data_IF_480858157335
#
_entry.id   IF_480858157335
#
_cell.length_a   1.000
_cell.length_b   1.000
_cell.length_c   1.000
_cell.angle_alpha   90.00
_cell.angle_beta   90.00
_cell.angle_gamma   90.00
#
_symmetry.space_group_name_H-M   'P 1'
#
loop_
_entity.id
_entity.type
_entity.pdbx_description
1 polymer ?
#
# COMPACT_ATOMS: atom_id res chain seq x y z
N UNK A 1 -16.81 -9.87 -15.99
CA UNK A 1 -16.23 -8.53 -16.42
C UNK A 1 -15.18 -8.64 -17.75
N UNK A 2 -15.14 -7.42 -18.31
CA UNK A 2 -14.74 -7.22 -19.34
C UNK A 2 -13.00 -7.19 -18.56
N UNK A 3 -12.39 -8.25 -20.19
CA UNK A 3 -10.98 -8.06 -19.85
C UNK A 3 -10.14 -7.12 -20.43
N UNK A 4 -10.84 -6.21 -20.78
CA UNK A 4 -9.92 -4.54 -21.02
C UNK A 4 -10.81 -3.69 -20.37
N UNK A 5 -10.40 -2.34 -19.95
CA UNK A 5 -11.22 -1.99 -18.88
C UNK A 5 -10.08 -0.36 -18.47
N UNK A 6 -10.84 0.26 -17.63
CA UNK A 6 -10.01 1.80 -17.26
C UNK A 6 -10.11 1.41 -15.43
N UNK A 7 -9.28 2.43 -15.04
CA UNK A 7 -9.17 2.49 -13.37
C UNK A 7 -10.93 2.81 -12.90
N UNK A 8 -11.42 3.46 -14.32
CA UNK A 8 -12.68 4.53 -13.52
C UNK A 8 -13.56 3.28 -13.37
N UNK A 9 -13.81 2.24 -13.93
CA UNK A 9 -14.48 1.02 -13.34
C UNK A 9 -14.69 0.61 -12.39
N UNK A 10 -13.35 0.89 -11.30
CA UNK A 10 -13.20 -0.25 -10.01
C UNK A 10 -13.27 0.62 -9.48
N UNK A 11 -14.47 0.31 -7.96
CA UNK A 11 -14.73 1.08 -6.85
C UNK A 11 -13.37 1.34 -5.92
N UNK A 12 -13.38 2.61 -5.50
CA UNK A 12 -12.43 2.77 -4.16
C UNK A 12 -12.63 2.73 -3.17
N UNK A 13 -11.94 1.88 -2.47
CA UNK A 13 -11.77 1.47 -0.94
C UNK A 13 -10.78 2.68 -0.23
N UNK A 14 -11.35 3.28 0.67
CA UNK A 14 -10.42 4.10 1.99
C UNK A 14 -10.31 3.18 2.84
N UNK A 15 -8.88 2.39 2.54
CA UNK A 15 -8.49 1.09 3.33
C UNK A 15 -8.12 1.65 4.64
N UNK A 16 -7.15 2.57 5.22
CA UNK A 16 -6.95 3.53 6.11
C UNK A 16 -7.23 4.51 6.00
N UNK A 17 -7.58 5.38 6.50
CA UNK A 17 -8.09 7.11 6.62
C UNK A 17 -6.72 7.65 5.52
N UNK A 18 -7.00 8.24 4.84
CA UNK A 18 -6.18 8.44 3.77
C UNK A 18 -5.53 7.74 2.93
N UNK A 19 -5.68 6.23 2.86
CA UNK A 19 -5.37 5.32 2.20
C UNK A 19 -6.54 5.16 0.83
N UNK A 20 -6.55 5.63 -0.45
CA UNK A 20 -7.52 5.32 -1.41
C UNK A 20 -7.07 4.08 -2.21
N UNK A 21 -7.75 2.99 -2.66
CA UNK A 21 -7.38 2.03 -3.09
C UNK A 21 -8.33 1.35 -4.12
N UNK A 22 -8.07 1.19 -5.49
CA UNK A 22 -8.65 0.35 -6.47
C UNK A 22 -7.84 -1.15 -6.90
N UNK A 23 -8.55 -1.90 -7.25
CA UNK A 23 -7.84 -3.25 -6.99
C UNK A 23 -8.55 -3.83 -8.23
N UNK A 24 -7.81 -4.17 -9.50
CA UNK A 24 -7.50 -5.32 -10.43
C UNK A 24 -6.83 -6.40 -10.58
N UNK A 25 -7.63 -6.88 -10.26
CA UNK A 25 -6.91 -8.73 -9.93
C UNK A 25 -7.29 -10.21 -11.14
N UNK A 26 -5.99 -10.72 -11.31
CA UNK A 26 -6.35 -12.04 -11.69
C UNK A 26 -6.11 -13.11 -10.90
N UNK A 27 -6.48 -14.27 -11.48
CA UNK A 27 -5.88 -15.85 -10.32
C UNK A 27 -4.77 -15.11 -10.17
N UNK A 28 -3.70 -14.74 -10.35
CA UNK A 28 -2.39 -15.21 -9.84
C UNK A 28 -1.56 -14.10 -9.15
N UNK A 29 -1.95 -13.02 -9.41
CA UNK A 29 -1.51 -11.74 -9.79
C UNK A 29 -2.70 -10.27 -9.95
N UNK A 30 -2.24 -9.33 -8.54
CA UNK A 30 -3.15 -8.47 -8.40
C UNK A 30 -2.43 -7.13 -9.18
N UNK A 31 -2.93 -6.27 -9.24
CA UNK A 31 -2.10 -4.85 -9.53
C UNK A 31 -3.70 -3.74 -8.55
N UNK A 32 -3.07 -2.80 -7.62
CA UNK A 32 -3.51 -1.85 -7.02
C UNK A 32 -3.33 -0.70 -7.92
N UNK A 33 -4.04 0.56 -7.38
CA UNK A 33 -3.82 1.89 -7.44
C UNK A 33 -4.16 2.31 -6.37
N UNK A 34 -2.77 2.85 -5.53
CA UNK A 34 -3.21 3.51 -4.40
C UNK A 34 -2.72 5.24 -4.56
N UNK A 35 -3.63 5.69 -4.07
CA UNK A 35 -3.57 7.31 -3.36
C UNK A 35 -3.62 7.57 -1.94
N UNK A 36 -2.26 8.51 -1.89
CA UNK A 36 -2.47 8.79 -0.17
C UNK A 36 -2.56 10.09 -0.35
N UNK A 37 -3.00 10.81 0.34
CA UNK A 37 -4.20 12.26 0.77
C UNK A 37 -3.85 12.28 2.27
N UNK A 38 -2.99 13.26 2.46
CA UNK A 38 -3.14 13.11 4.21
C UNK A 38 -1.96 13.13 5.43
N UNK A 39 -0.82 13.50 4.77
CA UNK A 39 0.22 13.09 5.94
C UNK A 39 -0.01 11.35 6.28
N UNK A 40 0.09 10.29 5.23
CA UNK A 40 -0.55 8.97 5.56
C UNK A 40 1.11 8.27 6.26
N UNK A 41 0.98 7.64 6.98
CA UNK A 41 2.01 7.17 7.95
C UNK A 41 1.43 5.46 7.46
N UNK A 42 1.98 4.52 6.91
CA UNK A 42 1.93 3.00 7.08
C UNK A 42 3.35 2.56 7.69
N UNK A 43 2.78 1.88 9.48
CA UNK A 43 3.79 1.20 10.03
C UNK A 43 4.71 0.09 9.57
N UNK A 44 5.29 -0.65 10.41
CA UNK A 44 5.98 -1.45 10.12
C UNK A 44 4.96 -2.85 10.00
N UNK A 45 4.93 -3.36 8.93
CA UNK A 45 4.43 -4.85 8.38
C UNK A 45 4.72 -5.63 7.37
N UNK A 46 4.41 -6.70 7.61
CA UNK A 46 5.19 -7.74 5.89
C UNK A 46 3.57 -8.79 5.97
N UNK A 47 3.97 -9.43 4.75
CA UNK A 47 2.89 -10.47 4.09
C UNK A 47 3.28 -11.10 3.14
N UNK A 48 2.62 -12.35 2.84
CA UNK A 48 3.39 -13.58 2.66
C UNK A 48 3.21 -12.73 0.84
N UNK A 49 2.44 -12.16 0.32
CA UNK A 49 2.45 -11.38 -1.07
C UNK A 49 3.68 -10.78 -1.59
N UNK A 50 4.42 -11.02 -2.54
CA UNK A 50 5.56 -10.36 -2.82
C UNK A 50 5.16 -9.16 -3.53
N UNK A 51 6.00 -7.75 -3.32
CA UNK A 51 5.28 -6.94 -4.25
C UNK A 51 5.77 -5.86 -4.69
N UNK A 52 5.51 -5.53 -5.78
CA UNK A 52 6.61 -4.86 -6.18
C UNK A 52 5.81 -3.09 -6.90
N UNK A 53 6.35 -1.71 -6.23
CA UNK A 53 5.72 -0.42 -6.09
C UNK A 53 6.24 0.24 -6.96
N UNK A 54 5.33 0.95 -7.88
CA UNK A 54 5.98 1.63 -8.74
C UNK A 54 5.36 3.23 -8.24
N UNK A 55 6.34 4.18 -8.00
CA UNK A 55 5.64 5.78 -7.57
C UNK A 55 4.92 6.05 -9.30
N UNK A 56 4.68 7.05 -9.08
CA UNK A 56 3.61 7.91 -10.27
C UNK A 56 4.03 9.18 -10.30
N UNK A 57 3.54 9.91 -9.14
CA UNK A 57 3.62 11.11 -8.26
C UNK A 57 3.86 11.38 -7.21
N UNK A 58 4.19 12.34 -6.20
CA UNK A 58 4.02 12.39 -4.60
C UNK A 58 5.87 12.13 -4.39
N UNK A 59 5.72 11.73 -3.16
CA UNK A 59 7.35 11.83 -2.41
C UNK A 59 6.83 11.08 -0.72
N UNK A 60 7.95 9.29 -0.81
CA UNK A 60 7.57 8.96 0.08
C UNK A 60 8.70 8.43 0.60
N UNK A 61 9.06 8.76 1.82
CA UNK A 61 9.56 7.94 2.57
C UNK A 61 9.64 6.42 2.72
N UNK A 62 10.35 5.88 2.76
CA UNK A 62 10.52 4.14 2.51
C UNK A 62 11.28 3.62 3.09
N UNK A 63 10.71 2.22 3.73
CA UNK A 63 11.93 1.35 4.21
C UNK A 63 11.84 0.26 4.13
N UNK A 64 12.56 -0.74 3.48
CA UNK A 64 12.53 -2.36 2.62
C UNK A 64 13.29 -2.57 4.04
N UNK A 65 12.94 -3.39 4.39
CA UNK A 65 14.11 -4.30 5.94
C UNK A 65 14.79 -3.32 6.31
N UNK A 66 16.48 -3.06 6.21
CA UNK A 66 16.76 -2.26 6.59
C UNK A 66 17.29 -1.12 5.79
N UNK A 67 16.81 -1.16 4.20
CA UNK A 67 17.32 -0.02 3.96
C UNK A 67 16.17 1.13 3.30
N UNK A 68 16.91 2.23 3.95
CA UNK A 68 15.68 3.16 3.91
C UNK A 68 16.34 4.29 2.95
N UNK A 69 14.98 4.86 2.29
CA UNK A 69 15.28 5.93 1.33
C UNK A 69 13.99 6.55 1.18
N UNK A 70 14.08 8.12 0.75
CA UNK A 70 13.47 8.98 0.22
C UNK A 70 13.28 8.26 -1.33
N UNK A 71 12.08 8.37 -1.91
CA UNK A 71 11.38 7.89 -2.69
C UNK A 71 10.35 8.74 -3.56
N UNK A 72 10.65 8.95 -4.93
CA UNK A 72 9.73 9.94 -6.15
C UNK A 72 9.22 9.25 -7.22
N UNK A 73 8.30 9.71 -8.18
CA UNK A 73 8.31 9.72 -9.64
C UNK A 73 9.25 8.82 -10.30
N UNK A 74 9.02 7.31 -10.65
CA UNK A 74 9.84 6.68 -11.31
C UNK A 74 10.67 5.86 -10.72
N UNK A 75 10.17 5.99 -9.04
CA UNK A 75 10.84 4.75 -8.71
C UNK A 75 9.98 3.51 -8.33
N UNK A 76 11.16 2.21 -8.24
CA UNK A 76 10.56 1.04 -7.97
C UNK A 76 11.19 0.34 -6.57
N UNK A 77 10.10 -0.36 -6.60
CA UNK A 77 10.61 -0.52 -4.99
C UNK A 77 10.13 -2.60 -5.46
N UNK A 78 11.28 -2.93 -4.61
CA UNK A 78 11.15 -4.61 -4.81
C UNK A 78 10.47 -4.96 -3.57
N UNK A 79 9.74 -5.81 -2.61
CA UNK A 79 9.37 -5.94 -1.44
C UNK A 79 9.08 -7.71 -1.27
N UNK A 80 10.32 -8.46 -1.24
CA UNK A 80 10.13 -10.02 -1.13
C UNK A 80 9.44 -10.27 0.06
N UNK A 81 8.73 -11.45 -0.28
CA UNK A 81 7.76 -11.87 0.22
C UNK A 81 8.05 -12.06 1.82
N UNK A 82 7.19 -11.63 3.11
CA UNK A 82 7.59 -11.91 4.33
C UNK A 82 8.45 -10.37 4.69
N UNK A 83 9.00 -9.61 3.83
CA UNK A 83 9.91 -8.81 4.37
C UNK A 83 9.61 -7.39 5.03
N UNK A 84 9.80 -7.07 5.71
CA UNK A 84 9.39 -5.76 7.05
C UNK A 84 9.27 -4.69 6.02
N UNK A 85 8.33 -4.29 5.84
CA UNK A 85 8.80 -2.62 5.17
C UNK A 85 7.53 -1.10 5.59
N UNK A 86 7.91 -0.28 5.32
CA UNK A 86 6.65 0.96 5.73
C UNK A 86 6.87 1.89 4.96
N UNK A 87 5.96 2.87 4.53
CA UNK A 87 6.03 4.19 4.25
C UNK A 87 5.76 5.45 4.79
N UNK A 88 6.10 6.14 4.98
CA UNK A 88 5.80 7.62 4.83
C UNK A 88 5.49 8.40 3.75
N UNK A 89 4.19 9.34 3.84
CA UNK A 89 4.06 10.05 3.03
C UNK A 89 5.03 11.17 3.28
N UNK A 90 5.83 12.41 2.39
CA UNK A 90 6.33 13.22 2.47
C UNK A 90 5.57 14.71 2.03
N UNK A 91 5.71 15.84 2.10
CA UNK A 91 5.09 17.03 1.54
C UNK A 91 4.02 17.19 1.72
N UNK A 92 2.99 17.79 1.03
CA UNK A 92 1.56 18.10 1.15
C UNK A 92 0.88 17.79 -0.05
N UNK A 93 1.36 16.98 -1.19
CA UNK A 93 1.09 16.59 -2.53
C UNK A 93 0.75 15.13 -2.46
N UNK A 94 -0.43 14.71 -3.18
CA UNK A 94 -0.84 13.65 -3.07
C UNK A 94 0.49 12.86 -3.24
N UNK A 95 0.09 10.89 -2.78
CA UNK A 95 1.34 10.03 -3.72
C UNK A 95 0.59 9.17 -4.43
N UNK A 96 0.86 9.13 -5.46
CA UNK A 96 0.07 8.00 -6.62
C UNK A 96 0.80 6.90 -6.80
N UNK A 97 0.45 5.67 -6.81
CA UNK A 97 1.74 4.64 -6.74
C UNK A 97 0.49 3.17 -7.03
N UNK A 98 1.24 2.38 -7.98
CA UNK A 98 0.63 1.31 -8.27
C UNK A 98 1.64 0.05 -7.63
N UNK A 99 0.83 -0.89 -7.25
CA UNK A 99 1.50 -2.05 -6.11
C UNK A 99 0.50 -3.60 -7.52
N UNK A 100 2.05 -4.46 -7.68
CA UNK A 100 1.67 -5.74 -7.82
C UNK A 100 1.91 -6.64 -6.88
N UNK A 101 1.10 -7.50 -6.77
CA UNK A 101 1.39 -8.54 -5.56
C UNK A 101 0.64 -10.23 -5.88
N UNK A 102 1.98 -10.96 -6.03
CA UNK A 102 1.49 -12.61 -6.12
C UNK A 102 2.21 -13.11 -4.98
N UNK A 103 1.49 -14.53 -4.49
CA UNK A 103 -0.05 -14.12 -4.70
C UNK A 103 -0.80 -13.34 -4.71
N UNK A 104 -2.41 -13.28 -5.27
CA UNK A 104 -3.07 -11.82 -5.12
C UNK A 104 -3.60 -11.78 -3.49
N UNK A 105 -4.01 -10.93 -2.75
CA UNK A 105 -3.85 -10.33 -1.30
C UNK A 105 -6.00 -10.90 -1.53
N UNK A 106 -6.18 -11.60 -0.83
CA UNK A 106 -7.80 -11.75 -1.09
C UNK A 106 -8.58 -10.78 -0.34
N UNK A 107 -7.94 -10.10 1.09
CA UNK A 107 -8.73 -9.22 1.57
C UNK A 107 -8.46 -7.97 0.79
N UNK A 108 -8.01 -7.61 -0.57
CA UNK A 108 -8.24 -6.17 -1.09
C UNK A 108 -9.13 -6.81 -2.35
N UNK A 109 -9.59 -7.70 -2.66
CA UNK A 109 -11.18 -7.87 -3.49
C UNK A 109 -11.77 -7.10 -2.69
N UNK A 110 -12.51 -6.68 -3.80
CA UNK A 110 -13.52 -5.84 -3.44
C UNK A 110 -14.93 -7.48 -3.44
N UNK A 111 -15.41 -7.04 -1.89
CA UNK A 111 -16.57 -7.25 -1.38
C UNK A 111 -15.90 -8.41 -0.43
N UNK A 112 -14.59 -8.33 -0.49
CA UNK A 112 -14.04 -9.36 0.87
C UNK A 112 -14.61 -9.20 2.53
N UNK A 113 -15.00 -10.24 2.74
CA UNK A 113 -15.67 -9.99 4.19
C UNK A 113 -15.17 -10.64 5.08
N UNK A 114 -13.82 -10.91 4.85
CA UNK A 114 -13.11 -11.77 6.11
C UNK A 114 -12.29 -10.71 7.14
N UNK A 115 -11.60 -11.31 8.04
CA UNK A 115 -10.62 -10.29 8.47
C UNK A 115 -8.98 -9.98 7.33
N UNK A 116 -8.61 -8.78 7.81
CA UNK A 116 -7.44 -8.19 6.99
C UNK A 116 -6.17 -8.43 7.96
N UNK A 117 -5.78 -9.09 8.07
CA UNK A 117 -4.25 -9.56 8.50
C UNK A 117 -3.26 -8.23 8.46
N UNK A 118 -2.86 -7.72 7.66
CA UNK A 118 -2.27 -6.02 7.51
C UNK A 118 -3.09 -4.85 7.97
N UNK A 119 -4.36 -5.06 7.88
CA UNK A 119 -4.71 -3.95 8.68
C UNK A 119 -5.15 -4.14 9.95
N UNK A 120 -5.30 -5.77 10.33
CA UNK A 120 -5.12 -5.73 11.83
C UNK A 120 -3.98 -5.46 12.59
N UNK A 121 -2.97 -5.59 11.97
CA UNK A 121 -1.47 -5.58 12.11
C UNK A 121 -1.11 -4.17 12.75
N UNK A 122 -1.66 -3.33 11.44
CA UNK A 122 -1.93 -1.85 11.40
C UNK A 122 -1.78 -1.44 12.31
N UNK A 123 -3.43 -1.50 12.50
CA UNK A 123 -4.16 -0.98 13.70
C UNK A 123 -3.81 -1.35 14.64
N UNK A 124 -3.34 -2.66 15.46
CA UNK A 124 -2.86 -2.74 16.05
C UNK A 124 -1.36 -1.89 16.81
N UNK A 125 -0.18 -1.83 15.59
CA UNK A 125 0.77 -0.43 15.89
C UNK A 125 0.47 0.78 16.32
N UNK A 126 -0.46 1.18 15.22
CA UNK A 126 -1.10 2.51 15.46
C UNK A 126 -1.25 2.80 17.42
N UNK A 127 -2.18 2.04 17.96
CA UNK A 127 -2.44 1.76 19.36
C UNK A 127 -1.44 1.51 20.39
N UNK A 128 -0.25 1.26 19.98
CA UNK A 128 0.65 0.67 20.40
C UNK A 128 1.72 1.67 20.76
N UNK A 129 1.26 2.63 19.93
CA UNK A 129 2.54 3.71 19.17
C UNK A 129 2.34 4.94 19.83
N UNK A 130 2.96 5.67 20.51
CA UNK A 130 2.71 6.82 21.20
C UNK A 130 2.82 7.49 19.41
N UNK A 131 2.62 8.89 19.77
CA UNK A 131 2.14 10.31 18.81
C UNK A 131 3.61 10.49 18.11
N UNK A 132 5.04 10.51 19.53
CA UNK A 132 6.19 10.90 18.60
C UNK A 132 6.82 9.88 17.30
N UNK A 133 6.69 8.83 17.81
CA UNK A 133 6.56 7.54 17.11
C UNK A 133 6.21 7.13 15.63
N UNK A 134 4.78 7.89 15.59
CA UNK A 134 4.00 7.80 14.73
C UNK A 134 4.17 9.15 13.38
N UNK A 135 5.34 9.89 13.86
CA UNK A 135 5.99 11.10 13.39
C UNK A 135 7.34 10.73 11.99
N UNK A 136 7.74 9.58 12.67
CA UNK A 136 8.64 9.00 11.74
C UNK A 136 8.57 8.56 10.68
#
# INVERSE_FOLDING_TARGET
>A
MSQITTWDEFPTVEYVKGVLRQTASGEKVMVTRIVYQGSVIIPEHSHEAEQIMLVVSGRLWSKVADEEKEVGPGSILVIPSNWVHAFRQLGDEDVVFYEAFAPIRLEYLVGFKGPDPSLAMMHKRFDETDESDRKV
#
